data_IF_841384598409
#
_entry.id   IF_841384598409
#
_cell.length_a   1.000
_cell.length_b   1.000
_cell.length_c   1.000
_cell.angle_alpha   90.00
_cell.angle_beta   90.00
_cell.angle_gamma   90.00
#
_symmetry.space_group_name_H-M   'P 1'
#
loop_
_entity.id
_entity.type
_entity.pdbx_description
1 polymer ?
#
# COMPACT_ATOMS: atom_id res chain seq x y z
N UNK A 1 -20.48 11.11 2.65
CA UNK A 1 -18.46 11.00 2.10
C UNK A 1 -18.55 12.29 1.28
N UNK A 2 -17.64 13.15 0.82
CA UNK A 2 -17.22 14.01 -0.07
C UNK A 2 -16.61 13.05 -1.14
N UNK A 3 -17.26 12.23 -1.82
CA UNK A 3 -16.04 12.02 -3.07
C UNK A 3 -16.10 12.53 -3.87
N UNK A 4 -14.87 13.11 -4.08
CA UNK A 4 -13.52 14.14 -4.60
C UNK A 4 -13.82 13.84 -6.75
N UNK A 5 -13.03 12.60 -6.71
CA UNK A 5 -12.97 11.64 -8.39
C UNK A 5 -13.30 10.41 -7.65
N UNK A 6 -13.69 9.44 -8.87
CA UNK A 6 -13.51 8.19 -9.30
C UNK A 6 -12.20 7.82 -9.79
N UNK A 7 -11.46 6.78 -9.64
CA UNK A 7 -9.92 6.43 -10.58
C UNK A 7 -10.22 5.40 -11.38
N UNK A 8 -9.42 5.53 -12.49
CA UNK A 8 -9.18 4.12 -13.08
C UNK A 8 -7.94 3.95 -13.14
N UNK A 9 -7.50 2.56 -13.10
CA UNK A 9 -6.04 2.41 -13.35
C UNK A 9 -5.99 1.55 -14.22
N UNK A 10 -4.56 1.98 -14.98
CA UNK A 10 -4.78 1.81 -16.97
C UNK A 10 -3.11 1.41 -16.37
N UNK A 11 -2.81 0.32 -17.45
CA UNK A 11 -1.05 1.13 -18.56
C UNK A 11 -1.09 2.30 -19.03
N UNK A 12 -0.14 2.71 -19.45
CA UNK A 12 0.36 3.77 -19.86
C UNK A 12 -0.07 3.66 -21.50
N UNK A 13 0.20 2.87 -22.13
CA UNK A 13 -0.25 2.71 -23.71
C UNK A 13 -1.62 2.95 -23.83
N UNK A 14 -2.41 2.69 -23.41
CA UNK A 14 -3.53 2.85 -23.39
C UNK A 14 -4.46 4.75 -23.34
N UNK A 15 -3.04 5.23 -22.55
CA UNK A 15 -3.86 6.59 -22.75
C UNK A 15 -4.04 7.45 -24.05
N UNK A 16 -3.20 7.10 -25.17
CA UNK A 16 -4.18 8.02 -26.40
C UNK A 16 -5.09 7.49 -26.91
N UNK A 17 -5.85 6.40 -26.98
CA UNK A 17 -6.93 5.67 -27.51
C UNK A 17 -8.19 6.51 -26.42
N UNK A 18 -8.07 6.17 -24.79
CA UNK A 18 -8.63 6.79 -23.73
C UNK A 18 -8.68 8.41 -23.93
N UNK A 19 -7.59 8.83 -24.21
CA UNK A 19 -7.79 10.25 -24.55
C UNK A 19 -8.52 10.89 -25.47
N UNK A 20 -8.25 10.24 -26.82
CA UNK A 20 -9.62 10.16 -27.99
C UNK A 20 -10.61 9.83 -27.79
N UNK A 21 -11.31 8.56 -27.51
CA UNK A 21 -12.34 8.19 -27.60
C UNK A 21 -13.11 7.64 -25.65
N UNK A 22 -12.23 8.00 -24.90
CA UNK A 22 -12.90 8.13 -23.28
C UNK A 22 -12.51 6.30 -23.12
N UNK A 23 -12.64 6.15 -21.63
CA UNK A 23 -12.45 4.95 -21.23
C UNK A 23 -13.22 4.08 -21.66
N UNK A 24 -13.49 3.55 -22.40
CA UNK A 24 -14.54 2.17 -22.79
C UNK A 24 -14.51 0.91 -22.10
N UNK A 25 -15.84 0.08 -21.73
CA UNK A 25 -16.32 -0.67 -21.29
C UNK A 25 -15.80 -1.67 -21.90
N UNK A 26 -15.16 -3.20 -21.36
CA UNK A 26 -14.29 -4.25 -22.58
C UNK A 26 -15.34 -4.69 -23.28
N UNK A 27 -16.61 -4.85 -23.20
CA UNK A 27 -17.70 -5.20 -24.70
C UNK A 27 -17.06 -4.23 -25.63
N UNK A 28 -17.27 -3.29 -25.31
CA UNK A 28 -17.02 -2.21 -26.42
C UNK A 28 -15.53 -1.95 -26.71
N UNK A 29 -14.52 -2.47 -26.45
CA UNK A 29 -12.80 -2.86 -26.70
C UNK A 29 -13.05 -3.19 -27.80
N UNK A 30 -13.80 -4.80 -27.15
CA UNK A 30 -13.77 -5.95 -28.34
C UNK A 30 -14.32 -5.88 -29.65
N UNK A 31 -15.91 -5.78 -29.26
CA UNK A 31 -16.72 -4.95 -30.30
C UNK A 31 -16.19 -3.69 -31.64
N UNK A 32 -15.27 -3.09 -31.32
CA UNK A 32 -14.66 -2.24 -32.11
C UNK A 32 -13.22 -2.95 -32.65
N UNK A 33 -12.64 -3.96 -31.70
CA UNK A 33 -11.66 -4.59 -32.37
C UNK A 33 -10.11 -3.31 -32.33
N UNK A 34 -10.44 -2.56 -30.64
CA UNK A 34 -9.38 -1.67 -30.23
C UNK A 34 -8.29 -2.59 -30.21
N UNK A 35 -6.60 -2.62 -29.87
CA UNK A 35 -5.53 -2.35 -29.51
C UNK A 35 -6.24 -1.80 -27.36
N UNK A 36 -5.33 -2.82 -26.73
CA UNK A 36 -6.27 -2.47 -25.68
C UNK A 36 -4.58 -3.37 -24.81
N UNK A 37 -3.77 -2.99 -23.95
CA UNK A 37 -3.04 -3.46 -22.89
C UNK A 37 -3.47 -3.59 -21.35
N UNK A 38 -3.63 -4.90 -20.87
CA UNK A 38 -3.51 -5.08 -19.43
C UNK A 38 -2.98 -4.90 -18.26
N UNK A 39 -3.24 -3.79 -17.42
CA UNK A 39 -2.65 -3.58 -16.47
C UNK A 39 -1.92 -4.51 -15.51
N UNK A 40 -2.10 -6.18 -16.05
CA UNK A 40 -1.93 -7.30 -15.41
C UNK A 40 -1.25 -7.91 -16.28
N UNK A 41 0.25 -8.53 -15.92
CA UNK A 41 0.92 -9.27 -16.81
C UNK A 41 0.50 -10.87 -17.72
N UNK A 42 0.94 -10.66 -18.75
CA UNK A 42 0.28 -12.40 -19.91
C UNK A 42 0.07 -12.03 -21.01
N UNK A 43 0.00 -12.84 -21.74
CA UNK A 43 -0.07 -13.01 -23.22
C UNK A 43 -1.55 -12.53 -23.75
N UNK A 44 -2.73 -12.32 -22.50
CA UNK A 44 -3.85 -11.84 -22.60
C UNK A 44 -4.63 -11.67 -21.04
N UNK A 45 -3.43 -10.58 -20.51
CA UNK A 45 -3.83 -9.94 -19.20
C UNK A 45 -4.58 -11.20 -17.63
N UNK A 46 -5.17 -10.67 -17.27
CA UNK A 46 -5.89 -11.24 -15.78
C UNK A 46 -7.00 -12.12 -16.99
N UNK A 47 -7.34 -13.21 -17.72
CA UNK A 47 -8.21 -13.89 -18.31
C UNK A 47 -9.10 -14.21 -17.06
N UNK A 48 -8.44 -14.47 -16.33
CA UNK A 48 -9.77 -14.89 -14.62
C UNK A 48 -10.55 -13.91 -14.27
N UNK A 49 -10.18 -12.80 -14.42
CA UNK A 49 -10.79 -11.53 -13.89
C UNK A 49 -11.77 -11.27 -15.08
N UNK A 50 -11.61 -10.86 -16.53
CA UNK A 50 -12.33 -11.20 -17.61
C UNK A 50 -13.66 -12.16 -17.97
N UNK A 51 -12.94 -13.68 -17.08
CA UNK A 51 -14.12 -14.77 -17.42
C UNK A 51 -15.27 -14.71 -16.35
N UNK A 52 -14.63 -13.71 -14.75
CA UNK A 52 -15.49 -13.83 -13.68
C UNK A 52 -16.52 -12.52 -14.09
N UNK A 53 -15.84 -11.38 -14.89
CA UNK A 53 -16.61 -10.24 -15.61
C UNK A 53 -17.66 -10.85 -16.01
N UNK A 54 -17.48 -11.96 -17.22
CA UNK A 54 -18.59 -12.11 -18.18
C UNK A 54 -19.71 -12.68 -17.43
N UNK A 55 -19.31 -13.57 -16.67
CA UNK A 55 -20.06 -14.32 -15.43
C UNK A 55 -20.89 -14.05 -14.94
N UNK A 56 -20.28 -12.70 -14.14
CA UNK A 56 -21.05 -11.78 -13.24
C UNK A 56 -22.28 -10.87 -13.96
N UNK A 57 -23.27 -11.18 -13.07
CA UNK A 57 -24.45 -10.16 -13.44
C UNK A 57 -24.81 -9.00 -12.24
N UNK A 58 -24.30 -7.71 -12.62
CA UNK A 58 -24.83 -7.08 -11.02
C UNK A 58 -26.48 -7.53 -10.84
N UNK A 59 -27.03 -7.19 -9.48
CA UNK A 59 -28.21 -7.55 -9.31
C UNK A 59 -29.39 -6.23 -10.28
N UNK A 60 -30.28 -6.73 -10.85
CA UNK A 60 -31.48 -5.70 -11.62
C UNK A 60 -30.60 -5.32 -12.58
N UNK A 61 -29.26 -5.63 -13.22
CA UNK A 61 -29.19 -5.91 -14.93
C UNK A 61 -29.07 -6.95 -15.23
N UNK A 62 -29.84 -6.75 -16.90
CA UNK A 62 -29.52 -7.84 -17.87
C UNK A 62 -28.21 -8.33 -18.43
N UNK A 63 -27.35 -7.15 -18.68
CA UNK A 63 -25.93 -6.79 -18.94
C UNK A 63 -25.01 -7.63 -18.18
N UNK A 64 -23.61 -8.01 -18.61
CA UNK A 64 -22.93 -8.48 -17.20
C UNK A 64 -21.90 -7.72 -17.04
N UNK A 65 -21.05 -7.78 -16.54
CA UNK A 65 -19.54 -6.99 -16.27
C UNK A 65 -18.80 -6.36 -17.10
N UNK A 66 -18.94 -7.03 -18.28
CA UNK A 66 -17.83 -6.34 -19.26
C UNK A 66 -18.53 -5.45 -19.91
N UNK A 67 -19.81 -4.63 -19.65
CA UNK A 67 -20.22 -4.14 -20.38
C UNK A 67 -20.51 -2.36 -19.31
N UNK A 68 -19.90 -2.92 -18.72
CA UNK A 68 -19.37 -1.63 -17.65
C UNK A 68 -18.18 -1.18 -17.29
N UNK A 69 -17.83 0.20 -17.61
CA UNK A 69 -16.35 0.86 -17.16
C UNK A 69 -16.21 0.92 -15.64
N UNK A 70 -15.59 0.39 -15.00
CA UNK A 70 -15.03 0.24 -13.36
C UNK A 70 -14.35 1.27 -12.78
N UNK A 71 -15.00 2.32 -12.63
CA UNK A 71 -14.63 3.11 -11.45
C UNK A 71 -13.97 2.90 -10.22
N UNK A 72 -12.97 3.06 -9.57
CA UNK A 72 -12.52 2.79 -7.95
C UNK A 72 -13.00 3.73 -7.27
N UNK A 73 -13.02 3.74 -5.93
CA UNK A 73 -13.71 4.88 -4.78
C UNK A 73 -12.40 5.30 -4.34
N UNK A 74 -11.42 4.21 -4.17
CA UNK A 74 -9.88 4.45 -3.51
C UNK A 74 -8.90 3.27 -4.83
N UNK A 75 -8.42 4.18 -5.33
CA UNK A 75 -6.96 3.65 -6.18
C UNK A 75 -5.69 2.79 -5.03
N UNK A 76 -5.22 3.20 -4.27
CA UNK A 76 -4.65 2.85 -3.53
C UNK A 76 -4.91 1.75 -2.62
N UNK A 77 -5.01 0.14 -3.55
CA UNK A 77 -5.89 -0.92 -3.01
C UNK A 77 -5.22 -2.00 -3.62
N UNK A 78 -5.83 -3.32 -3.29
CA UNK A 78 -5.12 -4.56 -3.78
C UNK A 78 -4.61 -4.88 -5.02
N UNK A 79 -5.43 -4.72 -5.88
CA UNK A 79 -5.50 -4.44 -7.46
C UNK A 79 -4.03 -3.65 -7.80
N UNK A 80 -3.82 -2.40 -7.35
CA UNK A 80 -2.86 -1.27 -7.48
C UNK A 80 -2.09 -1.89 -7.01
N UNK A 81 -1.93 -2.64 -5.83
CA UNK A 81 -0.39 -3.49 -5.34
C UNK A 81 0.06 -4.41 -6.41
N UNK A 82 -0.89 -5.11 -6.80
CA UNK A 82 -0.55 -6.29 -7.53
C UNK A 82 0.06 -5.92 -8.59
N UNK A 83 -0.68 -4.74 -9.47
CA UNK A 83 -0.11 -4.30 -10.46
C UNK A 83 0.88 -3.72 -10.64
N UNK A 84 1.37 -3.14 -10.04
CA UNK A 84 3.05 -2.75 -9.64
C UNK A 84 4.02 -3.83 -9.86
N UNK A 85 3.76 -4.82 -9.06
CA UNK A 85 4.63 -6.05 -9.19
C UNK A 85 4.87 -6.85 -10.75
N UNK A 86 3.19 -7.08 -10.98
CA UNK A 86 3.04 -7.34 -12.35
C UNK A 86 3.87 -6.63 -13.51
N UNK A 87 3.49 -5.25 -13.68
CA UNK A 87 3.52 -4.62 -14.74
C UNK A 87 4.73 -3.37 -14.35
N UNK A 88 4.75 -3.37 -13.48
CA UNK A 88 6.18 -2.19 -12.90
C UNK A 88 5.19 -0.97 -13.17
N UNK A 89 5.23 0.01 -11.89
CA UNK A 89 4.82 1.17 -11.15
C UNK A 89 5.10 2.17 -12.79
N UNK A 90 6.39 2.84 -13.16
CA UNK A 90 6.68 3.04 -14.54
C UNK A 90 5.72 3.12 -15.33
N UNK A 91 5.05 2.04 -15.71
CA UNK A 91 3.99 1.26 -16.88
C UNK A 91 2.10 1.67 -16.72
N UNK A 92 2.34 2.60 -15.68
CA UNK A 92 0.73 2.38 -15.23
C UNK A 92 0.21 4.22 -14.98
N UNK A 93 -0.56 4.36 -14.86
CA UNK A 93 -1.34 5.78 -14.77
C UNK A 93 -2.14 5.46 -14.04
N UNK A 94 -2.94 6.71 -13.30
CA UNK A 94 -4.26 6.47 -12.82
C UNK A 94 -5.34 7.89 -13.23
N UNK A 95 -6.27 7.57 -13.80
CA UNK A 95 -7.15 8.76 -14.08
C UNK A 95 -7.87 9.08 -12.94
N UNK A 96 -8.45 10.33 -12.65
CA UNK A 96 -9.15 10.61 -12.10
C UNK A 96 -9.90 11.66 -12.84
N UNK A 97 -11.48 10.67 -12.18
CA UNK A 97 -12.79 11.04 -12.58
C UNK A 97 -13.33 11.71 -12.21
N UNK A 98 -14.20 12.95 -12.93
CA UNK A 98 -14.95 13.87 -11.84
C UNK A 98 -16.04 12.67 -11.42
N UNK A 99 -16.40 12.86 -10.19
CA UNK A 99 -17.69 12.82 -9.40
C UNK A 99 -19.07 13.22 -10.18
N UNK A 100 -19.05 14.00 -10.88
CA UNK A 100 -19.94 14.46 -11.91
C UNK A 100 -20.32 13.30 -12.83
N UNK A 101 -19.87 12.30 -13.24
CA UNK A 101 -20.50 10.80 -13.68
C UNK A 101 -21.17 10.14 -12.88
N UNK A 102 -21.20 10.88 -11.03
CA UNK A 102 -22.24 9.83 -10.42
C UNK A 102 -23.60 10.19 -10.89
N UNK A 103 -23.64 10.64 -11.69
CA UNK A 103 -25.55 11.62 -12.57
C UNK A 103 -25.46 10.83 -13.78
N UNK A 104 -24.80 10.07 -14.21
CA UNK A 104 -25.21 8.91 -14.98
C UNK A 104 -25.86 8.31 -14.91
N UNK A 105 -27.03 7.72 -15.61
CA UNK A 105 -28.14 6.84 -15.67
C UNK A 105 -27.67 5.42 -16.06
N UNK A 106 -28.28 4.40 -15.08
CA UNK A 106 -27.97 3.19 -15.03
C UNK A 106 -26.54 2.76 -14.50
N UNK A 107 -26.05 3.64 -13.32
CA UNK A 107 -25.15 3.55 -12.78
C UNK A 107 -25.11 2.20 -11.82
N UNK A 108 -24.25 1.41 -11.55
CA UNK A 108 -24.49 0.39 -9.92
C UNK A 108 -23.43 0.55 -9.38
N UNK A 109 -23.67 0.86 -8.05
CA UNK A 109 -22.50 0.73 -7.28
C UNK A 109 -22.31 -0.96 -6.76
N UNK A 110 -21.01 -1.85 -6.36
CA UNK A 110 -20.25 -2.33 -5.79
C UNK A 110 -20.12 -2.02 -4.23
N UNK A 111 -20.26 -2.62 -3.59
CA UNK A 111 -19.51 -2.75 -1.75
C UNK A 111 -18.48 -2.71 -1.96
N UNK A 112 -17.54 -3.89 -3.02
CA UNK A 112 -16.21 -4.12 -2.82
C UNK A 112 -16.14 -4.62 -4.39
N UNK A 113 -14.97 -5.44 -4.48
CA UNK A 113 -14.83 -6.01 -5.83
C UNK A 113 -15.67 -6.70 -6.79
N UNK A 114 -15.96 -6.18 -7.74
CA UNK A 114 -17.58 -6.67 -8.20
C UNK A 114 -17.08 -8.00 -8.77
N UNK A 115 -15.73 -8.72 -8.68
CA UNK A 115 -16.06 -10.37 -9.19
C UNK A 115 -15.59 -11.28 -7.64
N UNK A 116 -16.06 -10.07 -6.63
CA UNK A 116 -15.93 -11.36 -5.38
C UNK A 116 -17.24 -11.76 -4.66
N UNK A 117 -17.38 -12.80 -4.65
CA UNK A 117 -19.04 -13.60 -4.48
C UNK A 117 -19.86 -12.85 -3.10
N UNK A 118 -19.36 -11.87 -2.37
CA UNK A 118 -19.36 -11.77 -1.32
C UNK A 118 -19.92 -9.66 -1.48
N UNK A 119 -19.73 -10.17 -2.85
CA UNK A 119 -19.96 -8.31 -3.17
C UNK A 119 -21.32 -8.36 -3.45
N UNK A 120 -21.97 -6.70 -3.12
CA UNK A 120 -23.58 -6.09 -3.18
C UNK A 120 -23.42 -5.31 -4.58
N UNK A 121 -24.46 -5.38 -4.81
CA UNK A 121 -24.35 -4.95 -6.11
C UNK A 121 -26.24 -3.48 -5.45
N UNK A 122 -25.48 -2.32 -5.86
CA UNK A 122 -26.88 -0.98 -5.18
C UNK A 122 -26.82 -0.07 -6.73
N UNK A 123 -28.46 -0.03 -6.57
CA UNK A 123 -28.58 1.69 -7.15
C UNK A 123 -28.16 2.62 -6.42
N UNK A 124 -27.18 3.61 -6.92
CA UNK A 124 -27.13 4.91 -6.74
C UNK A 124 -26.64 5.24 -5.32
N UNK A 125 -28.19 5.53 -4.90
CA UNK A 125 -28.56 6.40 -3.66
C UNK A 125 -27.94 5.36 -2.40
N UNK A 126 -28.61 4.23 -2.90
CA UNK A 126 -28.59 3.14 -1.74
C UNK A 126 -26.74 2.62 -1.35
N UNK A 127 -26.13 2.70 -2.74
CA UNK A 127 -25.03 2.36 -2.71
C UNK A 127 -23.63 3.82 -2.22
N UNK A 128 -24.19 4.83 -2.21
CA UNK A 128 -23.32 5.76 -2.16
C UNK A 128 -23.95 5.52 -0.32
N UNK A 129 -24.65 5.22 0.26
CA UNK A 129 -25.10 5.01 1.71
C UNK A 129 -24.15 3.74 2.26
N UNK A 130 -24.41 2.85 1.34
CA UNK A 130 -23.56 1.99 1.85
C UNK A 130 -22.22 2.30 2.40
N UNK A 131 -21.34 2.42 0.64
CA UNK A 131 -20.01 3.26 1.14
C UNK A 131 -19.77 4.08 2.67
N UNK A 132 -20.54 5.22 2.44
CA UNK A 132 -20.51 5.71 3.95
C UNK A 132 -20.52 5.30 4.89
N UNK A 133 -21.50 3.80 4.91
CA UNK A 133 -21.36 3.32 6.11
C UNK A 133 -19.29 2.79 6.30
N UNK A 134 -19.13 2.44 5.16
CA UNK A 134 -17.71 1.82 4.96
C UNK A 134 -17.04 2.63 4.88
N UNK A 135 -16.75 3.90 5.46
CA UNK A 135 -15.91 4.93 4.93
C UNK A 135 -14.45 4.61 5.47
N UNK A 136 -14.69 4.21 6.33
CA UNK A 136 -13.31 4.11 7.14
C UNK A 136 -12.50 2.46 6.86
N UNK A 137 -13.02 1.68 5.95
CA UNK A 137 -12.55 0.78 5.31
C UNK A 137 -11.98 1.03 4.08
N UNK A 138 -13.03 2.27 3.02
CA UNK A 138 -12.73 2.24 2.02
C UNK A 138 -11.35 3.80 1.94
N UNK A 139 -11.07 4.34 2.85
CA UNK A 139 -10.01 5.23 3.10
C UNK A 139 -8.88 4.91 3.97
N UNK A 140 -9.16 3.56 4.40
CA UNK A 140 -7.92 2.62 5.09
C UNK A 140 -6.42 2.83 3.74
N UNK A 141 -5.45 2.72 4.33
CA UNK A 141 -4.40 2.29 4.13
C UNK A 141 -3.72 1.26 3.69
N UNK A 142 -4.57 0.63 4.65
CA UNK A 142 -4.07 -1.48 5.00
C UNK A 142 -5.53 -2.10 4.69
N UNK A 143 -5.66 -3.09 4.88
CA UNK A 143 -6.14 -4.35 4.52
C UNK A 143 -6.17 -5.04 5.07
N UNK A 144 -6.95 -6.39 5.36
CA UNK A 144 -7.14 -7.54 5.83
C UNK A 144 -8.00 -8.67 4.92
N UNK A 145 -7.47 -9.54 4.83
CA UNK A 145 -8.63 -10.34 4.38
C UNK A 145 -9.71 -11.01 5.13
N UNK A 146 -9.40 -11.38 6.43
CA UNK A 146 -10.21 -12.26 7.58
C UNK A 146 -11.60 -11.30 7.83
N UNK A 147 -11.70 -9.77 7.83
CA UNK A 147 -13.00 -8.91 8.15
C UNK A 147 -13.39 -8.59 6.71
N UNK A 148 -12.94 -9.27 5.42
CA UNK A 148 -13.68 -8.44 3.91
C UNK A 148 -13.35 -7.15 3.72
N UNK A 149 -11.91 -6.43 4.99
CA UNK A 149 -11.86 -5.32 4.47
C UNK A 149 -10.78 -4.77 2.82
N UNK A 150 -9.96 -6.18 2.62
CA UNK A 150 -9.51 -6.38 1.04
C UNK A 150 -10.25 -6.42 0.21
N UNK A 151 -11.41 -6.59 0.13
CA UNK A 151 -13.20 -6.67 -0.94
C UNK A 151 -13.68 -5.38 -0.63
N UNK A 152 -14.24 -4.64 0.19
CA UNK A 152 -15.03 -3.81 0.48
C UNK A 152 -13.92 -2.30 0.21
N UNK A 153 -12.62 -2.47 0.08
CA UNK A 153 -11.85 -1.17 -0.45
C UNK A 153 -11.45 -1.65 -1.73
N UNK A 154 -11.81 -2.35 -2.64
CA UNK A 154 -11.76 -2.25 -3.99
C UNK A 154 -13.28 -2.27 -4.49
N UNK A 155 -14.11 -1.13 -3.34
CA UNK A 155 -15.77 -1.08 -3.96
C UNK A 155 -15.41 -0.15 -5.77
N UNK A 156 -16.23 -0.48 -6.31
CA UNK A 156 -16.44 0.07 -7.71
C UNK A 156 -18.09 0.45 -8.09
N UNK A 157 -17.44 1.88 -9.03
CA UNK A 157 -19.02 2.83 -9.35
C UNK A 157 -18.89 2.06 -11.12
N UNK A 158 -19.67 1.30 -11.50
CA UNK A 158 -19.83 0.73 -12.57
C UNK A 158 -20.30 1.43 -13.56
N UNK A 159 -19.73 2.13 -14.30
CA UNK A 159 -20.96 3.00 -15.29
C UNK A 159 -20.95 2.24 -16.94
N UNK A 160 -22.50 2.27 -17.02
CA UNK A 160 -22.44 1.55 -18.64
C UNK A 160 -21.93 1.86 -19.65
N UNK A 161 -21.30 1.39 -20.27
CA UNK A 161 -20.86 1.13 -21.96
C UNK A 161 -19.29 1.95 -21.54
N UNK A 162 -19.28 3.17 -21.01
CA UNK A 162 -18.18 4.24 -21.50
C UNK A 162 -17.94 5.84 -20.52
N UNK A 163 -17.06 6.03 -20.51
CA UNK A 163 -16.88 7.65 -19.69
C UNK A 163 -16.26 8.37 -20.93
N UNK A 164 -16.63 9.43 -21.05
CA UNK A 164 -16.49 10.93 -22.15
C UNK A 164 -14.99 11.34 -21.71
N UNK A 165 -14.35 11.48 -22.63
CA UNK A 165 -12.50 12.43 -22.58
C UNK A 165 -13.04 13.29 -21.44
N UNK A 166 -14.30 14.01 -21.30
CA UNK A 166 -14.64 15.28 -21.05
C UNK A 166 -14.36 15.36 -19.20
N UNK A 167 -14.65 13.56 -18.48
CA UNK A 167 -15.08 13.53 -17.52
C UNK A 167 -13.50 13.22 -16.81
N UNK A 168 -12.47 13.39 -17.88
CA UNK A 168 -11.25 13.07 -17.21
C UNK A 168 -10.34 14.21 -16.52
N UNK A 169 -9.92 14.79 -15.43
CA UNK A 169 -9.53 15.65 -14.76
C UNK A 169 -8.47 15.36 -14.63
N UNK A 170 -7.01 14.53 -14.45
CA UNK A 170 -5.74 14.32 -14.50
C UNK A 170 -5.35 12.96 -14.73
N UNK A 171 -4.02 12.92 -14.70
CA UNK A 171 -3.69 12.18 -15.24
C UNK A 171 -2.25 12.06 -13.87
N UNK A 172 -2.68 10.67 -12.76
CA UNK A 172 -1.81 10.28 -11.90
C UNK A 172 -0.71 9.49 -12.06
N UNK A 173 0.22 9.60 -11.57
CA UNK A 173 1.81 8.54 -12.10
C UNK A 173 2.74 8.46 -10.69
N UNK A 174 3.04 7.41 -10.53
CA UNK A 174 3.75 7.15 -9.39
C UNK A 174 5.49 8.14 -9.25
N UNK A 175 5.44 8.58 -10.51
CA UNK A 175 7.24 9.57 -10.51
C UNK A 175 7.49 10.48 -11.83
N UNK A 176 8.26 11.00 -12.04
CA UNK A 176 8.14 11.92 -13.44
C UNK A 176 8.41 11.39 -14.07
N UNK A 177 9.24 10.02 -14.67
CA UNK A 177 9.61 9.27 -15.71
C UNK A 177 9.07 9.01 -16.60
N UNK A 178 7.74 8.83 -17.02
CA UNK A 178 7.07 9.01 -18.02
C UNK A 178 6.25 10.04 -18.27
N UNK A 179 6.74 11.51 -17.60
CA UNK A 179 5.75 12.74 -17.60
C UNK A 179 5.80 13.41 -19.12
N UNK A 180 7.14 13.27 -19.43
CA UNK A 180 6.99 13.88 -21.18
C UNK A 180 6.27 13.13 -22.06
N UNK A 181 6.48 11.74 -22.00
CA UNK A 181 5.86 10.96 -22.66
C UNK A 181 4.58 10.84 -23.44
N UNK A 182 4.28 11.03 -21.89
CA UNK A 182 1.97 11.34 -21.29
C UNK A 182 2.13 13.30 -21.78
N UNK A 183 2.48 13.45 -21.52
CA UNK A 183 2.16 14.62 -22.28
C UNK A 183 2.54 15.33 -23.94
N UNK A 184 3.17 13.83 -24.10
CA UNK A 184 3.28 14.38 -25.69
C UNK A 184 1.71 13.56 -26.66
N UNK A 185 1.57 12.48 -25.64
CA UNK A 185 0.10 11.88 -26.02
C UNK A 185 -1.27 12.71 -25.60
N UNK A 186 -1.12 13.98 -24.76
CA UNK A 186 -2.34 14.74 -24.82
C UNK A 186 -2.18 15.28 -25.91
N UNK A 187 -2.05 15.41 -27.30
CA UNK A 187 -2.97 16.06 -28.36
C UNK A 187 -3.70 17.63 -27.91
N UNK A 188 -2.56 18.20 -27.38
CA UNK A 188 -3.42 19.94 -27.11
C UNK A 188 -4.15 19.74 -26.38
N UNK A 189 -5.33 18.34 -25.28
CA UNK A 189 -5.54 18.53 -24.18
C UNK A 189 -4.87 19.26 -23.03
N UNK A 190 -5.19 20.20 -22.33
CA UNK A 190 -5.21 20.47 -20.79
C UNK A 190 -5.44 20.13 -20.00
N UNK A 191 -4.63 18.67 -19.66
CA UNK A 191 -5.12 17.85 -18.46
C UNK A 191 -3.46 17.93 -17.82
N UNK A 192 -4.17 18.24 -16.50
CA UNK A 192 -2.92 18.13 -15.03
C UNK A 192 -2.43 16.50 -15.27
N UNK A 193 -0.92 16.94 -15.03
CA UNK A 193 -0.08 15.13 -14.64
C UNK A 193 0.31 15.40 -13.28
N UNK A 194 -0.12 14.75 -12.68
CA UNK A 194 -0.08 14.90 -11.07
C UNK A 194 1.17 13.77 -10.87
N UNK A 195 1.83 13.82 -9.89
CA UNK A 195 2.95 12.73 -9.12
C UNK A 195 2.58 12.61 -7.88
N UNK A 196 2.40 11.40 -8.17
CA UNK A 196 1.41 10.66 -5.94
C UNK A 196 2.35 9.55 -5.80
N UNK A 197 3.19 9.09 -5.37
CA UNK A 197 4.19 8.20 -5.08
C UNK A 197 2.96 7.00 -4.36
N UNK A 198 2.55 7.45 -2.99
CA UNK A 198 1.97 6.92 -2.20
C UNK A 198 0.65 6.15 -2.92
N UNK A 199 -0.44 6.58 -3.91
CA UNK A 199 -1.34 5.99 -4.62
C UNK A 199 -0.61 4.55 -5.29
N UNK A 200 1.24 4.64 -5.54
CA UNK A 200 1.50 3.81 -6.14
C UNK A 200 2.62 2.53 -5.12
N UNK A 201 2.10 2.71 -3.39
CA UNK A 201 2.79 2.47 -2.78
C UNK A 201 4.22 2.89 -2.55
N UNK A 202 4.63 3.75 -2.50
CA UNK A 202 6.35 4.43 -3.43
C UNK A 202 5.92 5.60 -2.30
N UNK A 203 7.07 5.72 -1.44
CA UNK A 203 7.67 7.00 -0.25
C UNK A 203 7.56 8.15 -1.06
N UNK A 204 6.98 9.26 -0.55
CA UNK A 204 7.57 10.54 -1.44
C UNK A 204 9.20 10.69 -1.50
N UNK A 205 9.94 10.50 -0.16
CA UNK A 205 11.38 10.31 -0.48
C UNK A 205 12.13 9.69 0.07
N UNK A 206 13.49 9.11 -0.94
CA UNK A 206 14.69 8.12 0.13
C UNK A 206 15.79 9.47 0.22
N UNK A 207 16.04 9.37 1.51
CA UNK A 207 17.43 9.67 1.27
C UNK A 207 18.41 8.76 2.19
N UNK A 208 19.80 8.42 1.48
CA UNK A 208 20.53 7.81 1.57
C UNK A 208 21.38 8.00 2.88
N UNK A 209 21.95 7.48 3.79
CA UNK A 209 23.01 7.78 4.79
C UNK A 209 23.97 6.30 4.69
N UNK A 210 25.01 7.24 4.50
CA UNK A 210 26.52 6.01 4.99
C UNK A 210 26.52 5.39 3.41
N UNK A 211 26.23 3.40 3.89
CA UNK A 211 26.50 3.04 2.57
C UNK A 211 25.27 2.01 2.60
N UNK A 212 24.75 1.97 3.92
CA UNK A 212 23.21 1.16 3.68
C UNK A 212 22.21 1.44 4.65
N UNK A 213 21.80 2.48 4.73
CA UNK A 213 20.68 3.11 5.48
C UNK A 213 20.25 4.02 4.74
N UNK A 214 19.02 4.15 4.43
CA UNK A 214 17.97 4.94 3.86
C UNK A 214 16.94 5.11 4.58
N UNK A 215 16.57 6.81 4.91
CA UNK A 215 15.48 7.16 5.53
C UNK A 215 14.63 7.36 4.33
N UNK A 216 13.12 7.18 5.24
CA UNK A 216 12.03 7.33 4.02
C UNK A 216 11.14 7.87 4.75
N UNK A 217 11.07 9.58 3.83
CA UNK A 217 9.92 9.94 4.09
C UNK A 217 8.42 9.53 3.10
N UNK A 218 7.19 9.48 4.50
CA UNK A 218 6.17 9.19 3.60
C UNK A 218 6.19 7.65 3.33
N UNK A 219 5.62 7.15 2.43
CA UNK A 219 5.42 5.06 2.73
C UNK A 219 5.04 4.86 3.68
N UNK A 220 4.68 3.17 4.05
CA UNK A 220 4.59 2.33 4.80
C UNK A 220 5.56 1.27 5.05
N UNK A 221 5.91 1.57 6.23
CA UNK A 221 6.96 0.21 6.40
C UNK A 221 6.32 -1.24 6.15
N UNK A 222 4.88 -1.25 6.52
CA UNK A 222 4.67 -3.00 6.46
C UNK A 222 4.60 -3.21 4.82
N UNK A 223 4.72 -2.22 3.97
CA UNK A 223 4.86 -2.70 2.40
C UNK A 223 6.25 -2.44 1.76
N UNK A 224 6.96 -2.42 2.75
CA UNK A 224 8.49 -2.46 2.66
C UNK A 224 8.95 -3.71 1.64
N UNK A 225 9.70 -3.80 0.76
CA UNK A 225 10.55 -4.55 -0.04
C UNK A 225 11.13 -5.43 0.75
N UNK A 226 11.42 -4.86 2.09
CA UNK A 226 12.67 -5.64 2.89
C UNK A 226 12.06 -6.83 3.16
N UNK A 227 12.90 -7.46 3.56
CA UNK A 227 12.64 -8.86 4.11
C UNK A 227 12.10 -9.03 5.93
N UNK A 228 13.07 -8.14 6.78
CA UNK A 228 12.62 -7.85 7.95
C UNK A 228 11.68 -6.40 8.46
N UNK A 229 10.49 -6.88 9.01
CA UNK A 229 9.70 -5.88 9.33
C UNK A 229 9.63 -5.28 10.87
N UNK A 230 10.41 -4.32 11.70
CA UNK A 230 10.47 -3.83 12.53
C UNK A 230 8.94 -3.54 13.13
N UNK A 231 8.75 -4.29 14.52
CA UNK A 231 7.48 -3.88 15.32
C UNK A 231 8.18 -3.66 16.78
N UNK A 232 7.39 -2.12 17.36
CA UNK A 232 8.02 -2.00 18.48
C UNK A 232 6.60 -2.32 18.74
N UNK A 233 7.20 -2.87 20.46
CA UNK A 233 6.64 -3.46 21.11
C UNK A 233 7.13 -3.39 22.80
N UNK A 234 5.83 -3.50 23.60
CA UNK A 234 6.35 -3.75 25.28
C UNK A 234 6.77 -5.17 25.65
N UNK A 235 7.41 -5.26 26.78
CA UNK A 235 7.30 -6.66 27.28
C UNK A 235 6.03 -7.48 28.12
N UNK A 236 4.77 -6.34 28.14
CA UNK A 236 3.62 -7.46 28.75
C UNK A 236 2.76 -7.91 27.75
N UNK A 237 3.43 -8.41 26.42
CA UNK A 237 2.24 -8.85 25.44
C UNK A 237 1.25 -8.05 25.10
N UNK A 238 1.18 -6.67 25.32
CA UNK A 238 0.30 -5.82 24.88
C UNK A 238 0.33 -5.01 23.44
N UNK A 239 -0.67 -5.41 22.47
CA UNK A 239 -0.04 -4.85 21.04
C UNK A 239 -1.55 -3.83 20.96
N UNK A 240 -1.92 -2.31 21.66
CA UNK A 240 -2.59 -1.74 21.95
C UNK A 240 -2.78 -0.18 20.76
N UNK A 241 -2.15 0.03 20.30
CA UNK A 241 -2.15 1.61 19.98
C UNK A 241 -0.72 1.57 18.92
N UNK A 242 -0.98 2.15 17.80
CA UNK A 242 -0.02 2.57 16.93
C UNK A 242 1.07 1.57 15.68
N UNK A 243 2.10 1.22 15.57
CA UNK A 243 2.83 0.20 14.54
C UNK A 243 2.41 -1.17 15.36
N UNK A 244 1.94 -1.64 16.40
CA UNK A 244 1.99 -2.50 17.18
C UNK A 244 0.67 -3.11 17.18
N UNK A 245 -0.37 -2.41 17.05
CA UNK A 245 -1.59 -2.69 16.64
C UNK A 245 -2.45 -2.84 15.48
N UNK A 246 -1.58 -2.25 14.66
CA UNK A 246 -1.37 -2.35 13.30
C UNK A 246 -1.30 -4.24 12.81
N UNK A 247 0.44 -4.35 13.53
CA UNK A 247 0.73 -5.33 13.48
C UNK A 247 -0.21 -6.70 13.74
N UNK A 248 -1.02 -6.40 14.86
CA UNK A 248 -1.93 -7.37 15.39
C UNK A 248 -2.90 -7.59 14.81
N UNK A 249 -3.55 -6.46 14.12
CA UNK A 249 -4.77 -5.80 12.94
C UNK A 249 -4.42 -7.16 12.02
N UNK A 250 -3.78 -6.68 11.40
CA UNK A 250 -3.51 -7.80 10.31
C UNK A 250 -2.61 -8.30 9.98
N UNK A 251 -1.71 -8.91 10.79
CA UNK A 251 -0.97 -9.98 11.13
C UNK A 251 -1.00 -10.91 12.25
N UNK A 252 -2.57 -11.41 12.22
CA UNK A 252 -2.55 -11.86 13.72
C UNK A 252 -1.75 -13.37 14.46
N UNK A 253 -1.42 -14.09 13.60
CA UNK A 253 -0.17 -14.85 14.01
C UNK A 253 0.92 -14.11 15.03
N UNK A 254 1.51 -13.05 14.19
CA UNK A 254 2.69 -12.33 14.79
C UNK A 254 2.25 -11.73 16.31
N UNK A 255 1.26 -11.30 16.79
CA UNK A 255 0.35 -11.46 17.67
C UNK A 255 0.24 -12.50 18.76
N UNK A 256 0.03 -13.73 18.55
CA UNK A 256 -0.07 -14.81 19.09
C UNK A 256 1.33 -15.28 19.47
N UNK A 257 2.54 -15.06 18.65
CA UNK A 257 3.80 -15.92 18.39
C UNK A 257 4.33 -14.62 19.75
N UNK A 258 4.64 -13.26 19.16
CA UNK A 258 4.83 -12.33 20.31
C UNK A 258 4.37 -12.48 21.90
N UNK A 259 2.96 -12.59 21.73
CA UNK A 259 2.42 -13.05 23.36
C UNK A 259 3.22 -14.08 24.26
N UNK A 260 3.28 -15.20 23.02
CA UNK A 260 4.41 -16.63 24.17
C UNK A 260 5.49 -16.28 23.86
N UNK A 261 6.14 -15.44 23.27
CA UNK A 261 7.89 -14.78 23.49
C UNK A 261 7.50 -14.10 25.20
N UNK A 262 6.50 -13.19 25.09
CA UNK A 262 6.51 -12.18 26.26
C UNK A 262 6.32 -12.79 27.66
N UNK A 263 5.47 -14.46 27.47
CA UNK A 263 4.88 -14.83 29.00
C UNK A 263 6.55 -15.74 28.85
N UNK A 264 7.39 -16.76 27.81
CA UNK A 264 8.47 -17.02 27.93
C UNK A 264 9.49 -16.53 28.84
N UNK A 265 9.29 -14.71 28.39
CA UNK A 265 10.06 -13.95 28.87
C UNK A 265 11.58 -13.71 27.33
N UNK A 266 11.25 -14.34 26.38
CA UNK A 266 12.19 -14.28 25.63
C UNK A 266 12.23 -12.91 24.66
N UNK A 267 11.78 -12.01 25.04
CA UNK A 267 11.29 -10.73 24.20
C UNK A 267 11.79 -9.68 25.80
N UNK A 268 13.14 -8.78 25.77
CA UNK A 268 13.96 -8.11 26.74
C UNK A 268 14.55 -6.80 26.03
N UNK A 269 14.39 -5.99 26.71
CA UNK A 269 15.12 -4.23 26.02
C UNK A 269 16.16 -4.92 25.13
N UNK A 270 17.38 -5.82 25.58
CA UNK A 270 18.49 -6.23 25.39
C UNK A 270 18.39 -7.30 24.43
N UNK A 271 17.23 -7.55 24.09
CA UNK A 271 17.00 -8.67 23.38
C UNK A 271 15.74 -8.67 22.28
N UNK A 272 15.73 -8.47 21.03
CA UNK A 272 14.53 -7.85 20.35
C UNK A 272 14.27 -10.18 19.94
N UNK A 273 12.99 -10.10 19.87
CA UNK A 273 13.31 -11.53 19.22
C UNK A 273 12.41 -11.36 17.51
N UNK A 274 12.67 -12.33 17.15
CA UNK A 274 12.39 -12.52 15.83
C UNK A 274 11.72 -13.50 15.48
N UNK A 275 10.73 -13.32 14.60
CA UNK A 275 9.49 -14.24 14.72
C UNK A 275 9.50 -14.36 12.82
N UNK A 276 9.85 -15.58 12.48
CA UNK A 276 10.07 -16.09 10.83
C UNK A 276 8.99 -16.35 10.70
N UNK A 277 7.88 -15.68 9.78
CA UNK A 277 6.46 -16.35 9.36
C UNK A 277 6.48 -16.84 8.13
N UNK A 278 6.12 -17.91 7.81
CA UNK A 278 5.73 -18.86 7.22
C UNK A 278 4.69 -18.82 6.07
N UNK A 279 3.81 -17.35 6.43
CA UNK A 279 2.63 -17.23 5.35
C UNK A 279 3.33 -16.07 4.43
N UNK A 280 2.58 -16.31 3.40
CA UNK A 280 2.85 -15.78 2.17
C UNK A 280 2.39 -14.40 2.34
N UNK A 281 3.34 -13.35 2.27
CA UNK A 281 2.70 -12.07 2.50
C UNK A 281 1.90 -11.01 0.96
N UNK A 282 2.41 -11.71 0.31
CA UNK A 282 2.03 -11.05 -1.37
C UNK A 282 0.32 -11.70 -1.47
N UNK A 283 -0.16 -13.11 -0.85
CA UNK A 283 -1.30 -13.73 -0.93
C UNK A 283 -1.91 -12.66 0.16
N UNK A 284 -1.68 -12.26 1.24
CA UNK A 284 -2.33 -10.58 1.76
C UNK A 284 -2.43 -9.90 1.28
N UNK A 285 -1.94 -9.16 0.62
CA UNK A 285 -1.71 -7.85 0.22
C UNK A 285 -2.02 -7.93 -1.59
N UNK A 286 -2.24 -9.16 -2.04
CA UNK A 286 -2.84 -8.40 -3.55
C UNK A 286 -4.01 -9.16 -3.66
N UNK A 287 -4.89 -8.23 -4.31
CA UNK A 287 -6.33 -8.74 -4.63
C UNK A 287 -6.59 -10.44 -5.05
N UNK A 288 -5.95 -11.41 -5.51
CA UNK A 288 -5.58 -12.77 -5.95
C UNK A 288 -4.40 -13.17 -5.44
N UNK A 289 -4.34 -14.80 -5.33
CA UNK A 289 -3.18 -16.07 -5.48
C UNK A 289 -2.54 -15.49 -6.71
N UNK A 290 -1.74 -14.76 -6.54
CA UNK A 290 -0.82 -14.51 -7.70
C UNK A 290 0.12 -15.64 -8.05
N UNK A 291 -0.02 -16.09 -9.41
CA UNK A 291 0.78 -17.38 -9.53
C UNK A 291 1.86 -17.27 -9.89
N UNK A 292 2.25 -15.69 -9.99
CA UNK A 292 3.81 -15.49 -10.56
C UNK A 292 3.88 -13.76 -10.11
N UNK A 293 3.39 -13.16 -8.85
CA UNK A 293 3.97 -11.57 -8.39
C UNK A 293 4.96 -12.04 -8.08
N UNK A 294 6.28 -11.52 -8.78
CA UNK A 294 7.43 -10.95 -8.62
C UNK A 294 7.56 -9.81 -7.10
N UNK A 295 7.66 -10.87 -6.10
CA UNK A 295 7.76 -9.43 -4.68
C UNK A 295 8.86 -10.02 -4.13
N UNK A 296 9.87 -9.26 -4.09
CA UNK A 296 10.74 -9.60 -3.15
C UNK A 296 10.50 -10.07 -1.81
N UNK A 297 10.77 -11.00 -1.02
CA UNK A 297 10.94 -11.34 0.07
C UNK A 297 9.33 -11.61 0.83
N UNK A 298 8.63 -12.53 -0.12
CA UNK A 298 7.37 -12.83 -0.44
C UNK A 298 6.88 -13.40 1.25
N UNK A 299 8.09 -13.97 1.96
CA UNK A 299 7.82 -14.60 3.28
C UNK A 299 8.70 -13.14 4.26
N UNK A 300 7.68 -12.38 5.27
CA UNK A 300 8.29 -11.65 5.89
C UNK A 300 8.69 -12.11 7.23
N UNK A 301 9.99 -11.74 7.97
CA UNK A 301 10.27 -11.29 8.82
C UNK A 301 9.63 -10.83 10.16
N UNK A 302 9.31 -10.44 11.43
CA UNK A 302 8.94 -9.40 12.28
C UNK A 302 9.88 -9.63 13.21
N UNK A 303 11.09 -8.24 13.21
CA UNK A 303 11.72 -8.10 14.50
C UNK A 303 10.69 -7.17 15.65
N UNK A 304 10.34 -8.17 16.79
CA UNK A 304 9.80 -7.55 17.84
C UNK A 304 11.01 -7.09 18.81
N UNK A 305 10.45 -5.59 18.59
CA UNK A 305 11.71 -4.78 18.97
C UNK A 305 11.19 -3.75 20.46
N UNK A 306 11.43 -4.46 21.84
CA UNK A 306 11.04 -3.58 22.76
C UNK A 306 11.26 -2.34 22.92
N UNK A 307 10.33 -1.41 22.92
CA UNK A 307 10.54 0.10 23.33
C UNK A 307 10.19 0.44 24.78
N UNK A 308 9.72 -0.41 25.25
CA UNK A 308 8.42 0.38 26.42
C UNK A 308 9.01 -1.42 27.21
N UNK A 309 9.16 -1.16 28.48
CA UNK A 309 8.82 -2.35 29.78
C UNK A 309 7.36 -2.16 29.88
N UNK A 310 6.38 -1.33 30.33
CA UNK A 310 5.01 -1.74 30.02
C UNK A 310 4.65 -0.54 29.35
N UNK A 311 3.30 -1.12 28.67
CA UNK A 311 3.45 0.01 28.19
C UNK A 311 2.26 1.24 27.94
N UNK A 312 2.01 1.55 29.03
CA UNK A 312 1.59 2.93 29.86
C UNK A 312 2.67 3.68 30.30
N UNK A 313 3.68 3.37 29.95
CA UNK A 313 5.09 4.37 30.52
C UNK A 313 5.64 5.09 29.18
N UNK A 314 6.93 6.01 28.92
CA UNK A 314 7.67 6.38 27.57
C UNK A 314 8.32 5.58 27.63
N UNK A 315 9.08 5.27 26.44
CA UNK A 315 10.17 4.61 25.97
C UNK A 315 11.53 5.18 26.46
N UNK A 316 12.58 4.43 27.02
CA UNK A 316 13.86 5.11 27.43
C UNK A 316 14.86 4.57 26.24
N UNK A 317 15.78 5.75 26.17
CA UNK A 317 16.57 5.76 25.11
C UNK A 317 17.82 4.75 25.26
N UNK A 318 18.18 4.06 26.54
CA UNK A 318 18.89 2.97 27.27
C UNK A 318 18.10 1.72 26.75
N UNK A 319 16.79 1.29 26.55
CA UNK A 319 16.13 0.17 25.80
C UNK A 319 16.58 0.50 24.79
N UNK A 320 16.59 1.36 23.77
CA UNK A 320 16.84 1.69 22.29
C UNK A 320 17.72 1.38 22.01
N UNK A 321 19.15 1.42 22.78
CA UNK A 321 20.60 1.35 22.76
C UNK A 321 20.52 -0.21 22.99
N UNK A 322 20.07 -0.89 23.49
CA UNK A 322 20.57 -2.09 23.99
C UNK A 322 20.33 -2.86 22.95
N UNK A 323 18.78 -3.01 22.34
CA UNK A 323 18.64 -3.71 21.34
C UNK A 323 18.94 -3.40 19.76
N UNK A 324 19.58 -2.36 20.14
CA UNK A 324 20.28 -1.58 18.41
C UNK A 324 22.14 -2.85 18.54
N UNK A 325 22.69 -2.65 19.77
CA UNK A 325 23.55 -3.12 20.27
C UNK A 325 23.59 -4.55 20.01
N UNK A 326 21.98 -5.57 20.36
CA UNK A 326 21.95 -6.68 19.94
C UNK A 326 21.48 -6.95 18.57
N UNK A 327 21.15 -5.85 17.90
CA UNK A 327 21.05 -6.02 16.31
C UNK A 327 22.40 -5.76 15.99
N UNK A 328 23.16 -5.31 16.21
CA UNK A 328 24.37 -5.47 15.51
C UNK A 328 25.14 -7.19 15.91
N UNK A 329 25.27 -7.24 16.95
CA UNK A 329 26.19 -8.44 17.16
C UNK A 329 25.41 -10.03 16.62
N UNK A 330 23.98 -9.66 16.24
CA UNK A 330 23.27 -11.15 16.20
C UNK A 330 22.56 -11.08 14.87
N UNK A 331 22.76 -9.81 13.51
CA UNK A 331 21.73 -10.08 13.13
C UNK A 331 22.16 -10.85 11.92
N UNK A 332 23.34 -11.01 11.34
CA UNK A 332 24.18 -12.13 10.32
C UNK A 332 23.73 -13.60 11.10
N UNK A 333 23.76 -13.95 12.28
CA UNK A 333 24.27 -15.13 12.98
C UNK A 333 22.31 -15.31 12.77
N UNK A 334 21.09 -14.34 13.09
CA UNK A 334 19.51 -14.82 12.69
C UNK A 334 19.33 -14.82 11.53
N UNK A 335 20.27 -14.53 10.43
CA UNK A 335 20.42 -14.62 9.32
C UNK A 335 19.11 -13.39 8.61
N UNK A 336 19.01 -12.27 9.43
CA UNK A 336 18.37 -10.86 8.71
C UNK A 336 19.10 -10.36 7.44
N UNK A 337 19.06 -10.33 6.21
CA UNK A 337 19.11 -9.77 5.13
C UNK A 337 18.98 -8.53 4.83
N UNK A 338 17.74 -8.06 5.50
CA UNK A 338 17.36 -6.59 5.81
C UNK A 338 16.39 -6.29 6.62
N UNK A 339 16.13 -5.10 6.49
CA UNK A 339 15.50 -3.99 7.74
C UNK A 339 14.46 -2.96 7.08
N UNK A 340 13.57 -3.19 7.68
CA UNK A 340 12.47 -1.83 7.67
C UNK A 340 12.25 -1.54 9.00
N UNK A 341 12.50 -0.40 9.47
CA UNK A 341 12.67 -0.12 11.10
C UNK A 341 11.71 1.21 10.84
N UNK A 342 10.58 1.01 12.09
CA UNK A 342 9.77 2.92 12.49
C UNK A 342 10.86 3.24 13.02
N UNK A 343 10.63 4.77 13.40
CA UNK A 343 11.05 5.37 14.79
C UNK A 343 10.99 5.20 15.83
N UNK A 344 12.41 4.14 16.52
CA UNK A 344 11.87 3.40 17.57
C UNK A 344 11.90 4.61 18.92
N UNK A 345 10.51 4.49 19.50
CA UNK A 345 10.27 5.34 20.49
C UNK A 345 9.66 6.62 20.35
N UNK A 346 9.68 7.15 19.34
CA UNK A 346 10.23 8.53 19.10
C UNK A 346 8.50 9.13 18.88
N UNK A 347 7.43 8.21 18.66
CA UNK A 347 5.83 8.57 18.74
C UNK A 347 5.07 8.67 19.64
N UNK A 348 4.80 7.09 20.19
CA UNK A 348 4.17 6.40 21.61
C UNK A 348 4.97 6.32 22.46
N UNK A 349 6.27 6.30 22.61
CA UNK A 349 7.05 6.40 23.55
C UNK A 349 7.65 7.74 23.90
N UNK A 350 7.52 9.02 23.36
CA UNK A 350 7.85 10.14 23.82
C UNK A 350 9.12 10.70 23.39
N UNK A 351 10.67 9.91 22.96
CA UNK A 351 11.92 10.24 22.63
C UNK A 351 11.60 11.20 21.29
N UNK A 352 12.63 12.03 21.54
CA UNK A 352 12.95 13.07 20.34
C UNK A 352 13.62 12.10 19.12
N UNK A 353 12.99 12.72 18.01
CA UNK A 353 13.83 11.63 16.59
C UNK A 353 15.44 12.81 16.73
N UNK A 354 15.69 13.91 17.36
CA UNK A 354 17.26 14.57 17.28
C UNK A 354 18.14 13.14 18.27
N UNK A 355 17.63 12.70 19.09
CA UNK A 355 18.57 12.11 19.92
C UNK A 355 18.48 10.77 19.42
N UNK A 356 17.55 9.75 18.64
CA UNK A 356 17.29 8.12 18.80
C UNK A 356 18.24 7.95 17.59
N UNK A 357 17.83 9.28 16.45
CA UNK A 357 18.05 8.81 14.98
C UNK A 357 19.76 8.60 14.59
N UNK A 358 20.32 9.55 15.33
CA UNK A 358 22.02 9.26 15.35
C UNK A 358 22.29 7.99 16.07
N UNK A 359 21.41 7.74 17.28
CA UNK A 359 21.68 6.52 17.75
C UNK A 359 21.34 5.32 17.46
N UNK A 360 20.45 5.42 15.96
CA UNK A 360 20.19 3.79 15.09
C UNK A 360 20.75 4.18 14.10
N UNK A 361 21.67 4.89 13.74
CA UNK A 361 22.73 5.70 12.84
C UNK A 361 23.55 4.68 12.81
N UNK A 362 24.08 5.46 14.37
CA UNK A 362 25.66 4.53 14.75
C UNK A 362 25.39 3.22 14.43
N UNK A 363 24.34 2.11 15.02
CA UNK A 363 24.60 0.72 15.23
C UNK A 363 24.36 0.04 14.25
N UNK A 364 23.36 0.85 12.87
CA UNK A 364 22.97 0.27 12.29
C UNK A 364 23.71 0.46 10.57
N UNK A 365 24.11 1.33 10.96
CA UNK A 365 25.91 2.28 9.67
C UNK A 365 26.66 0.55 9.76
N UNK A 366 26.95 -0.31 10.95
CA UNK A 366 27.93 -1.03 10.59
C UNK A 366 27.49 -2.30 10.67
N UNK A 367 26.13 -2.63 9.97
CA UNK A 367 25.71 -4.26 10.25
C UNK A 367 25.86 -4.67 9.03
N UNK A 368 25.91 -4.09 7.71
CA UNK A 368 26.02 -4.23 6.49
C UNK A 368 25.16 -4.86 5.59
N UNK A 369 24.18 -4.21 6.11
CA UNK A 369 22.61 -5.21 5.01
C UNK A 369 21.39 -3.80 5.31
N UNK A 370 20.91 -3.85 3.80
CA UNK A 370 19.75 -2.50 3.59
C UNK A 370 19.28 -2.51 5.41
N UNK A 371 19.19 -1.22 5.02
CA UNK A 371 18.09 -0.52 6.40
C UNK A 371 17.24 0.46 5.70
N UNK A 372 16.17 0.44 5.92
CA UNK A 372 14.87 1.52 5.64
C UNK A 372 14.67 1.70 7.15
N UNK A 373 14.41 3.48 7.31
CA UNK A 373 14.39 4.10 8.66
C UNK A 373 12.97 4.87 8.63
N UNK A 374 12.03 4.13 8.38
CA UNK A 374 10.41 5.42 8.58
C UNK A 374 10.30 6.41 9.47
N UNK A 375 10.20 7.64 8.49
CA UNK A 375 10.24 8.72 9.37
C UNK A 375 9.01 8.58 10.33
N UNK A 376 8.66 9.42 11.56
CA UNK A 376 7.85 9.87 12.46
C UNK A 376 6.75 10.54 11.05
N UNK A 377 5.21 10.02 11.14
CA UNK A 377 4.41 10.46 10.51
C UNK A 377 3.62 11.78 11.18
N UNK A 378 3.82 12.02 12.33
CA UNK A 378 3.09 12.69 13.68
C UNK A 378 3.40 14.29 13.51
N UNK A 379 4.21 14.46 13.45
CA UNK A 379 5.21 15.98 13.56
C UNK A 379 6.10 16.01 12.18
N UNK A 380 6.33 17.17 11.39
CA UNK A 380 7.67 17.62 11.29
C UNK A 380 8.84 17.44 11.82
N UNK A 381 9.55 16.76 10.72
CA UNK A 381 11.02 16.77 11.07
C UNK A 381 12.12 17.79 10.56
N UNK A 382 12.57 18.19 11.48
CA UNK A 382 13.80 19.58 10.80
C UNK A 382 14.75 18.93 9.91
N UNK A 383 15.12 19.65 8.60
CA UNK A 383 15.75 19.05 7.94
C UNK A 383 17.43 18.84 8.61
N UNK A 384 17.41 19.43 9.31
CA UNK A 384 19.48 19.13 10.03
C UNK A 384 19.50 17.85 10.43
N UNK A 385 18.50 17.52 11.17
CA UNK A 385 18.50 16.35 11.88
C UNK A 385 17.71 15.11 10.68
N UNK A 386 17.76 15.17 9.10
CA UNK A 386 17.67 14.54 8.04
C UNK A 386 19.80 14.17 7.39
N UNK A 387 20.72 15.28 7.83
CA UNK A 387 21.88 14.96 6.87
C UNK A 387 22.64 14.19 7.66
N UNK A 388 23.14 13.85 6.63
CA UNK A 388 24.38 12.52 6.62
C UNK A 388 25.44 13.28 8.03
N UNK A 389 25.70 14.58 8.00
CA UNK A 389 26.48 15.18 8.72
C UNK A 389 25.90 14.68 10.29
N UNK A 390 24.71 15.18 10.79
CA UNK A 390 24.25 15.27 11.76
C UNK A 390 23.96 13.41 12.42
N UNK A 391 23.72 12.94 11.22
CA UNK A 391 23.13 11.26 11.55
C UNK A 391 24.43 10.41 11.87
N UNK A 392 25.43 10.66 11.33
CA UNK A 392 27.04 10.24 11.47
C UNK A 392 27.71 10.76 11.76
N UNK A 393 27.43 11.94 12.86
CA UNK A 393 28.53 12.53 13.35
C UNK A 393 29.30 11.58 14.40
N UNK A 394 30.26 11.40 14.55
CA UNK A 394 31.32 11.06 15.81
C UNK A 394 30.87 11.03 16.96
#
# INVERSE_FOLDING_TARGET
MKIKSLYYITHIDNLPSIFERGILSHERIESERLQFVSMFKGKAGDKSNVSKRCKTKPQNSKKNLLHYVSLLFQPRNPMMYRAIFETGKDKLAVLEVADTILNQQGIIIADGNATEELTQFYPRIQGLNKLQQQRKIIQSEWWKKCDGSKRKIMAECLIPDFVKPQHIRSVVIADDTMRNWIQGTLNNLQLPIICQPDIFFQPKRRITIGKNISLVDGGDMFFSELQTLTVTVNLQGVMGKGVALRAKEQFPDVYVDYEKACRAKKVTPERPYIYKREESFADELTDRKPHRVNIKNPMKWFLLFATKRHWRQNSRIEDIESGLQWLQNNCKKEGIQSLAMSALGCTNGGLSWADVAPLMCKYLHEINIPVEIYLPREYPIRPEYLTKKYLLAP
#
